data_IF_438990259900
#
_entry.id   IF_438990259900
#
_cell.length_a   1.000
_cell.length_b   1.000
_cell.length_c   1.000
_cell.angle_alpha   90.00
_cell.angle_beta   90.00
_cell.angle_gamma   90.00
#
_symmetry.space_group_name_H-M   'P 1'
#
loop_
_entity.id
_entity.type
_entity.pdbx_description
1 polymer ?
#
# COMPACT_ATOMS: atom_id res chain seq x y z
N UNK A 1 -12.05 -12.50 -12.48
CA UNK A 1 -10.94 -11.80 -11.53
C UNK A 1 -10.81 -11.62 -10.32
N UNK A 2 -9.61 -11.60 -9.87
CA UNK A 2 -9.55 -11.80 -8.20
C UNK A 2 -9.52 -10.06 -7.78
N UNK A 3 -9.46 -10.55 -6.26
CA UNK A 3 -10.06 -8.74 -5.47
C UNK A 3 -9.04 -7.73 -5.83
N UNK A 4 -9.37 -6.41 -5.96
CA UNK A 4 -8.55 -5.18 -6.26
C UNK A 4 -8.01 -4.95 -4.68
N UNK A 5 -6.75 -4.51 -4.40
CA UNK A 5 -6.56 -4.26 -2.28
C UNK A 5 -5.98 -2.89 -3.32
N UNK A 6 -6.19 -1.68 -2.35
CA UNK A 6 -5.80 -0.92 -2.47
C UNK A 6 -4.58 -0.58 -0.71
N UNK A 7 -3.58 -0.16 -1.25
CA UNK A 7 -2.60 -0.47 0.11
C UNK A 7 -1.79 0.98 -0.18
N UNK A 8 -0.93 0.72 1.19
CA UNK A 8 0.33 2.03 1.43
C UNK A 8 0.58 1.61 2.92
N UNK A 9 2.54 2.16 2.46
CA UNK A 9 3.30 1.72 3.65
C UNK A 9 4.21 2.86 3.90
N UNK A 10 4.20 2.81 5.33
CA UNK A 10 5.22 3.66 5.86
C UNK A 10 6.70 3.26 6.40
N UNK A 11 7.31 3.46 5.56
CA UNK A 11 9.11 2.91 5.89
C UNK A 11 9.96 3.80 6.18
N UNK A 12 11.29 3.63 7.03
CA UNK A 12 12.80 4.11 7.41
C UNK A 12 13.46 4.01 5.76
N UNK A 13 14.08 4.96 5.31
CA UNK A 13 15.00 4.66 4.37
C UNK A 13 16.58 4.56 5.23
N UNK A 14 16.35 3.30 5.90
CA UNK A 14 17.80 3.39 6.65
C UNK A 14 19.02 3.36 5.96
N UNK A 15 20.71 4.25 6.13
CA UNK A 15 21.50 3.98 5.33
C UNK A 15 22.61 3.67 6.57
N UNK A 16 23.13 2.14 5.95
CA UNK A 16 23.93 1.62 7.07
C UNK A 16 25.33 1.45 6.10
N UNK A 17 26.30 1.50 6.61
CA UNK A 17 27.62 1.33 6.30
C UNK A 17 27.62 1.70 4.45
N UNK A 18 26.94 2.78 4.15
CA UNK A 18 26.84 3.21 2.59
C UNK A 18 25.66 2.24 1.36
N UNK A 19 24.95 1.61 2.52
CA UNK A 19 23.80 0.86 1.89
C UNK A 19 22.62 0.93 2.37
N UNK A 20 21.57 1.34 1.27
CA UNK A 20 20.04 1.93 1.32
C UNK A 20 19.10 0.51 1.64
N UNK A 21 18.29 0.37 2.87
CA UNK A 21 17.62 -0.46 3.20
C UNK A 21 16.36 0.76 2.97
N UNK A 22 14.97 0.02 3.16
CA UNK A 22 13.61 0.53 3.21
C UNK A 22 12.92 -0.59 4.54
N UNK A 23 13.22 -0.31 6.07
CA UNK A 23 12.55 -0.70 7.11
C UNK A 23 11.10 -0.72 6.86
N UNK A 24 10.22 -1.74 6.80
CA UNK A 24 8.83 -1.26 6.87
C UNK A 24 7.81 -0.67 8.35
N UNK A 25 8.07 0.23 8.84
CA UNK A 25 6.91 1.19 10.06
C UNK A 25 5.64 0.59 10.32
N UNK A 26 5.11 0.84 8.91
CA UNK A 26 3.43 0.42 8.91
C UNK A 26 3.06 0.00 7.81
N UNK A 27 1.87 -0.91 7.52
CA UNK A 27 0.51 -1.32 6.43
C UNK A 27 0.01 -1.23 6.45
N UNK A 28 -1.37 -0.72 5.81
CA UNK A 28 -2.72 -0.30 5.30
C UNK A 28 -3.09 -1.29 4.04
N UNK A 29 -4.41 -1.73 4.02
CA UNK A 29 -4.50 -2.31 2.99
C UNK A 29 -6.33 -2.39 3.03
N UNK A 30 -6.73 -1.86 2.11
CA UNK A 30 -8.14 -1.92 1.76
C UNK A 30 -8.21 -2.92 0.62
N UNK A 31 -9.75 -3.62 0.50
CA UNK A 31 -10.13 -4.47 -0.37
C UNK A 31 -11.31 -3.27 -1.38
N UNK A 32 -11.60 -3.72 -2.60
CA UNK A 32 -11.79 -2.71 -3.38
C UNK A 32 -13.62 -2.51 -3.20
N UNK A 33 -14.11 -3.52 -2.32
CA UNK A 33 -15.83 -3.55 -2.08
C UNK A 33 -16.13 -2.90 -0.60
N UNK A 34 -14.39 -2.28 0.55
CA UNK A 34 -13.98 -1.63 1.75
C UNK A 34 -14.59 -2.65 3.04
N UNK A 35 -14.61 -4.01 2.25
CA UNK A 35 -15.25 -4.79 3.49
C UNK A 35 -14.38 -5.43 4.27
N UNK A 36 -12.75 -5.99 3.30
CA UNK A 36 -11.46 -6.05 4.20
C UNK A 36 -10.89 -4.98 4.33
N UNK A 37 -10.20 -4.76 5.47
CA UNK A 37 -9.32 -3.91 6.17
C UNK A 37 -7.92 -4.71 6.90
N UNK A 38 -6.64 -4.21 6.72
CA UNK A 38 -5.89 -4.55 7.53
C UNK A 38 -4.99 -3.52 7.59
N UNK A 39 -4.68 -3.26 9.00
CA UNK A 39 -3.73 -2.63 9.46
C UNK A 39 -2.21 -3.34 10.50
N UNK A 40 -1.31 -2.63 10.48
CA UNK A 40 0.01 -3.43 11.07
C UNK A 40 0.60 -2.33 11.29
N UNK A 41 1.80 -2.59 12.48
CA UNK A 41 2.90 -1.72 12.43
C UNK A 41 3.73 -3.02 13.11
N UNK A 42 5.09 -2.38 12.29
CA UNK A 42 6.40 -3.72 12.52
C UNK A 42 7.18 -3.12 14.12
N UNK A 43 7.05 -4.11 15.16
CA UNK A 43 7.95 -4.23 15.92
C UNK A 43 9.28 -3.95 15.78
N UNK A 44 9.87 -4.20 14.45
CA UNK A 44 11.05 -4.27 13.99
C UNK A 44 11.83 -3.72 13.76
N UNK A 45 11.55 -2.56 13.17
CA UNK A 45 12.11 -1.03 12.58
C UNK A 45 12.80 -0.60 13.97
N UNK A 46 13.89 0.36 13.16
CA UNK A 46 14.91 0.86 14.72
C UNK A 46 14.73 2.75 14.38
N UNK A 47 13.92 3.41 15.01
CA UNK A 47 13.16 4.04 15.46
C UNK A 47 14.11 5.59 15.08
N UNK A 48 15.98 4.86 15.68
CA UNK A 48 16.90 5.97 15.81
C UNK A 48 17.09 6.70 14.36
N UNK A 49 17.09 5.55 13.40
CA UNK A 49 17.19 5.72 12.12
C UNK A 49 16.16 7.01 11.09
N UNK A 50 14.94 7.46 11.86
CA UNK A 50 13.68 8.36 11.63
C UNK A 50 14.41 9.60 11.04
N UNK A 51 14.16 9.94 10.45
CA UNK A 51 14.72 11.74 10.11
C UNK A 51 13.39 12.30 10.96
N UNK A 52 14.03 13.64 10.82
CA UNK A 52 12.67 14.21 12.03
C UNK A 52 11.54 15.03 11.13
N UNK A 53 11.39 14.60 9.41
CA UNK A 53 10.09 14.56 8.98
C UNK A 53 9.35 13.20 9.29
N UNK A 54 10.06 12.33 9.21
CA UNK A 54 9.54 10.26 9.53
C UNK A 54 8.69 10.71 11.09
N UNK A 55 9.39 11.37 12.21
CA UNK A 55 9.08 11.46 12.98
C UNK A 55 8.20 11.65 13.42
N UNK A 56 7.82 13.32 12.94
CA UNK A 56 6.47 14.10 13.44
C UNK A 56 5.41 13.89 12.64
N UNK A 57 5.42 13.12 11.23
CA UNK A 57 4.76 12.43 10.06
C UNK A 57 3.95 11.53 10.44
N UNK A 58 5.09 9.99 10.54
CA UNK A 58 5.17 9.04 11.05
C UNK A 58 4.50 8.43 12.08
N UNK A 59 5.85 8.37 12.81
CA UNK A 59 5.87 7.78 14.27
C UNK A 59 4.69 8.57 15.77
N UNK A 60 5.03 9.80 15.29
CA UNK A 60 3.88 10.26 16.41
C UNK A 60 2.37 9.97 16.03
N UNK A 61 1.83 9.42 14.88
CA UNK A 61 0.93 9.21 14.74
C UNK A 61 0.51 7.77 14.98
N UNK A 62 1.41 6.93 15.12
CA UNK A 62 1.23 5.61 15.91
C UNK A 62 0.40 5.31 16.40
N UNK A 63 -0.20 3.89 16.61
CA UNK A 63 -0.69 3.68 18.02
C UNK A 63 -0.48 3.44 18.87
N UNK A 64 -0.73 3.11 20.23
CA UNK A 64 -0.24 2.86 21.52
C UNK A 64 0.73 1.92 21.45
N UNK A 65 2.14 1.73 22.19
CA UNK A 65 2.82 0.45 22.06
C UNK A 65 1.93 -0.46 22.79
N UNK A 66 0.94 -0.94 23.17
CA UNK A 66 -0.23 -1.64 23.56
C UNK A 66 -1.10 -2.06 22.85
N UNK A 67 -1.12 -1.49 21.86
CA UNK A 67 -2.17 -1.82 21.07
C UNK A 67 -1.89 -2.96 20.15
N UNK A 68 -2.93 -4.09 19.48
CA UNK A 68 -2.70 -4.99 18.48
C UNK A 68 -2.21 -4.78 17.32
N UNK A 69 -2.70 -3.71 17.06
CA UNK A 69 -2.02 -3.20 15.12
C UNK A 69 0.01 -3.37 15.56
N UNK A 70 0.67 -3.71 16.62
CA UNK A 70 1.90 -3.93 16.76
C UNK A 70 2.10 -5.85 16.75
N UNK A 71 3.09 -5.88 15.74
CA UNK A 71 3.26 -7.29 15.07
C UNK A 71 4.51 -7.25 14.94
N UNK A 72 5.15 -8.54 15.29
CA UNK A 72 6.32 -8.88 14.06
C UNK A 72 6.22 -8.66 13.06
N UNK A 73 7.27 -8.56 11.97
CA UNK A 73 7.48 -8.99 10.39
C UNK A 73 6.76 -10.23 10.07
N UNK A 74 7.01 -11.24 10.17
CA UNK A 74 6.84 -12.65 9.99
C UNK A 74 5.31 -12.75 10.34
N UNK A 75 4.57 -12.53 11.72
CA UNK A 75 2.75 -12.32 11.77
C UNK A 75 2.31 -11.51 10.61
N UNK A 76 3.31 -10.46 10.17
CA UNK A 76 2.40 -9.30 9.03
C UNK A 76 2.44 -10.28 8.00
N UNK A 77 3.56 -11.18 7.18
CA UNK A 77 4.08 -11.62 6.15
C UNK A 77 2.66 -12.40 6.43
N UNK A 78 2.38 -13.38 7.42
CA UNK A 78 1.38 -14.28 7.47
C UNK A 78 -0.34 -13.87 7.38
N UNK A 79 -0.29 -13.27 7.88
CA UNK A 79 -1.88 -12.13 7.56
C UNK A 79 -2.30 -11.38 6.38
N UNK A 80 -1.01 -10.81 5.51
CA UNK A 80 -1.00 -10.37 4.80
C UNK A 80 -0.76 -10.96 3.21
N UNK A 81 -0.14 -12.23 3.48
CA UNK A 81 -0.55 -13.04 2.35
C UNK A 81 -1.71 -14.05 3.01
N UNK A 82 -2.61 -14.27 3.11
CA UNK A 82 -3.79 -14.97 4.05
C UNK A 82 -4.54 -13.98 3.02
N UNK A 83 -4.70 -12.79 3.51
CA UNK A 83 -5.93 -12.02 2.94
C UNK A 83 -5.86 -11.71 1.38
N UNK A 84 -4.56 -11.70 1.19
CA UNK A 84 -4.45 -11.07 -0.34
C UNK A 84 -4.80 -11.93 -1.01
N UNK A 85 -4.42 -14.04 -0.34
CA UNK A 85 -4.62 -14.59 -1.47
C UNK A 85 -6.10 -15.50 -1.34
N UNK A 86 -6.99 -14.76 -0.60
CA UNK A 86 -8.22 -15.49 0.18
C UNK A 86 -9.38 -15.74 -1.06
N UNK A 87 -9.19 -15.15 -1.77
CA UNK A 87 -10.17 -14.87 -3.29
C UNK A 87 -9.41 -15.02 -4.42
N UNK A 88 -8.43 -15.40 -4.55
CA UNK A 88 -7.38 -16.02 -5.94
C UNK A 88 -6.10 -14.83 -6.27
N UNK A 89 -6.15 -14.57 -7.24
CA UNK A 89 -4.62 -13.58 -7.76
C UNK A 89 -5.14 -12.28 -7.85
N UNK A 90 -5.07 -11.42 -7.00
CA UNK A 90 -5.14 -10.30 -6.50
C UNK A 90 -5.13 -9.64 -7.64
N UNK A 91 -5.34 -7.96 -7.67
CA UNK A 91 -4.85 -6.72 -8.01
C UNK A 91 -4.38 -5.85 -7.13
N UNK A 92 -2.35 -5.44 -6.96
CA UNK A 92 -2.15 -4.72 -6.11
C UNK A 92 -2.51 -2.97 -6.51
N UNK A 93 -3.03 -1.96 -5.51
CA UNK A 93 -3.07 -0.52 -6.44
C UNK A 93 -2.20 0.03 -5.35
N UNK A 94 -1.60 0.97 -5.69
CA UNK A 94 -1.36 1.87 -4.72
C UNK A 94 -0.95 3.37 -5.44
N UNK A 95 -0.93 4.53 -4.68
CA UNK A 95 -0.37 6.15 -5.07
C UNK A 95 0.98 6.18 -4.94
N UNK A 96 2.10 6.36 -6.32
CA UNK A 96 3.50 6.33 -6.14
C UNK A 96 4.08 5.05 -5.49
N UNK A 97 3.72 3.62 -6.19
CA UNK A 97 3.54 2.76 -5.07
C UNK A 97 5.06 2.11 -5.09
N UNK A 98 6.23 2.72 -6.02
CA UNK A 98 7.20 2.15 -6.06
C UNK A 98 7.48 1.76 -5.15
N UNK A 99 8.60 2.41 -3.71
CA UNK A 99 8.82 1.85 -2.92
C UNK A 99 7.64 0.93 -1.97
N UNK A 100 6.72 1.20 -1.67
CA UNK A 100 5.46 0.27 -1.43
C UNK A 100 5.28 -1.32 -1.70
N UNK A 101 5.77 -1.32 -3.22
CA UNK A 101 5.91 -2.84 -3.98
C UNK A 101 7.10 -3.23 -2.97
N UNK A 102 8.59 -2.64 -3.12
CA UNK A 102 9.71 -3.41 -2.74
C UNK A 102 9.49 -3.88 -1.23
N UNK A 103 8.50 -2.83 -0.25
CA UNK A 103 8.70 -2.89 0.90
C UNK A 103 7.95 -3.95 1.41
N UNK A 104 6.58 -4.32 0.53
CA UNK A 104 5.68 -5.19 0.80
C UNK A 104 6.87 -6.57 0.41
N UNK A 105 6.71 -6.59 -0.36
CA UNK A 105 7.67 -7.52 -1.05
C UNK A 105 9.12 -8.23 -0.24
N UNK A 106 9.71 -7.48 0.59
CA UNK A 106 10.25 -7.51 1.25
C UNK A 106 9.90 -7.92 2.85
N UNK A 107 8.62 -8.18 2.81
CA UNK A 107 7.89 -9.29 3.96
C UNK A 107 8.39 -10.85 3.77
N UNK A 108 8.35 -11.41 2.74
CA UNK A 108 8.51 -12.64 2.12
C UNK A 108 9.97 -12.85 1.95
N UNK A 109 11.29 -11.64 2.44
CA UNK A 109 12.84 -12.46 1.53
C UNK A 109 12.94 -11.88 0.46
N UNK A 110 13.62 -12.75 -0.37
CA UNK A 110 13.63 -12.07 -2.04
C UNK A 110 12.50 -12.23 -2.99
N UNK A 111 12.97 -12.46 -4.22
CA UNK A 111 11.32 -12.13 -4.99
C UNK A 111 11.40 -13.59 -5.27
N UNK A 112 11.87 -14.45 -5.03
CA UNK A 112 11.77 -15.64 -5.56
C UNK A 112 11.22 -16.31 -4.28
N UNK A 113 10.97 -15.78 -3.45
CA UNK A 113 9.99 -16.41 -2.12
C UNK A 113 8.57 -15.85 -1.98
N UNK A 114 8.51 -14.53 -2.86
CA UNK A 114 6.93 -14.11 -2.95
C UNK A 114 5.93 -15.15 -3.39
N UNK A 115 5.05 -15.49 -2.92
CA UNK A 115 3.86 -16.17 -3.03
C UNK A 115 3.71 -16.23 -5.19
N UNK A 116 3.50 -17.35 -5.55
CA UNK A 116 3.18 -17.47 -6.56
C UNK A 116 2.11 -16.74 -7.28
N UNK A 117 0.86 -17.09 -6.20
CA UNK A 117 -0.39 -15.90 -6.64
C UNK A 117 -0.50 -14.09 -6.43
N UNK A 118 0.65 -14.05 -5.59
CA UNK A 118 0.84 -12.46 -5.58
C UNK A 118 1.43 -12.33 -6.52
N UNK A 119 0.94 -10.88 -7.54
CA UNK A 119 1.29 -10.05 -8.75
C UNK A 119 2.80 -9.64 -8.18
N UNK A 120 3.61 -9.71 -9.15
CA UNK A 120 5.33 -9.11 -9.18
C UNK A 120 5.67 -7.53 -9.85
N UNK A 121 4.03 -6.86 -9.49
CA UNK A 121 3.70 -5.28 -9.77
C UNK A 121 2.83 -4.62 -9.20
N UNK A 122 2.86 -3.69 -8.89
CA UNK A 122 1.66 -2.85 -8.44
C UNK A 122 1.18 -1.68 -9.48
N UNK A 123 0.06 -1.77 -10.08
CA UNK A 123 -0.73 -1.11 -10.46
C UNK A 123 -0.66 0.68 -9.91
N UNK A 124 0.07 1.88 -10.50
CA UNK A 124 -0.06 3.13 -9.68
C UNK A 124 -1.29 3.66 -10.31
N UNK A 125 -2.18 4.16 -9.46
CA UNK A 125 -2.99 5.34 -9.14
C UNK A 125 -3.00 6.65 -9.84
N UNK A 126 -1.28 6.95 -9.28
CA UNK A 126 -1.16 8.16 -9.78
C UNK A 126 -0.97 8.46 -11.27
N UNK A 127 -0.45 6.82 -12.32
CA UNK A 127 -0.17 6.73 -13.65
C UNK A 127 -1.93 7.00 -13.69
N UNK A 128 -2.89 6.01 -13.59
CA UNK A 128 -3.75 6.16 -14.10
C UNK A 128 -5.02 7.55 -14.23
N UNK A 129 -4.65 8.42 -13.04
CA UNK A 129 -5.05 9.56 -12.90
C UNK A 129 -4.89 10.42 -13.97
N UNK A 130 -3.54 10.21 -15.16
CA UNK A 130 -3.00 11.01 -15.95
C UNK A 130 -3.79 10.32 -17.05
N UNK A 131 -3.77 9.09 -17.32
CA UNK A 131 -4.92 8.47 -18.54
C UNK A 131 -5.88 8.63 -18.27
N UNK A 132 -6.66 9.16 -17.35
CA UNK A 132 -8.07 9.67 -17.52
C UNK A 132 -8.72 11.01 -16.86
N UNK A 133 -7.21 12.06 -18.04
CA UNK A 133 -7.63 13.54 -17.63
C UNK A 133 -7.25 14.20 -16.42
N UNK A 134 -6.62 13.82 -15.63
CA UNK A 134 -6.58 14.36 -14.04
C UNK A 134 -7.56 15.03 -13.53
N UNK A 135 -8.76 13.84 -13.61
CA UNK A 135 -9.94 14.65 -12.72
C UNK A 135 -9.47 15.07 -11.20
N UNK A 136 -10.61 15.95 -10.61
CA UNK A 136 -10.39 16.26 -9.48
C UNK A 136 -11.05 15.06 -8.53
N UNK A 137 -9.85 15.22 -7.35
CA UNK A 137 -9.59 13.69 -6.48
C UNK A 137 -10.27 14.21 -4.84
N UNK A 138 -10.93 13.60 -3.99
CA UNK A 138 -10.82 13.69 -2.63
C UNK A 138 -9.76 14.34 -2.16
N UNK A 139 -9.66 15.37 -0.87
CA UNK A 139 -8.54 15.99 -0.41
C UNK A 139 -7.99 14.79 0.42
N UNK A 140 -6.34 15.37 0.83
CA UNK A 140 -6.20 14.14 1.79
C UNK A 140 -6.71 14.16 3.08
N UNK A 141 -6.89 12.90 3.82
CA UNK A 141 -7.29 12.75 5.09
C UNK A 141 -6.70 13.30 6.20
N UNK A 142 -7.26 13.79 7.23
CA UNK A 142 -6.54 14.85 8.27
C UNK A 142 -4.98 14.14 8.71
N UNK A 143 -4.95 12.74 8.81
CA UNK A 143 -4.57 11.99 9.43
C UNK A 143 -3.37 11.56 8.26
N UNK A 144 -3.21 12.08 7.00
CA UNK A 144 -2.28 11.82 6.02
C UNK A 144 -0.85 11.02 6.83
N UNK A 145 -0.45 9.76 6.32
CA UNK A 145 1.08 9.41 6.47
C UNK A 145 0.49 8.39 7.73
N UNK A 146 -1.11 8.19 8.41
CA UNK A 146 -1.43 6.61 8.74
C UNK A 146 -1.70 6.22 7.38
N UNK A 147 -1.05 4.55 7.12
CA UNK A 147 -0.70 3.64 6.01
C UNK A 147 -2.48 3.36 5.65
N UNK A 148 -3.40 3.13 6.94
CA UNK A 148 -4.66 2.62 6.33
C UNK A 148 -5.74 4.01 5.99
N UNK A 149 -5.26 4.88 6.25
CA UNK A 149 -6.12 6.21 6.20
C UNK A 149 -5.32 6.66 4.81
N UNK A 150 -4.36 6.43 4.26
CA UNK A 150 -4.05 6.53 2.70
C UNK A 150 -4.39 5.24 2.04
N UNK A 151 -4.22 4.04 2.36
CA UNK A 151 -4.84 3.46 1.94
C UNK A 151 -6.62 3.03 1.63
N UNK A 152 -6.91 3.59 2.19
CA UNK A 152 -9.01 4.46 2.05
C UNK A 152 -8.62 5.49 1.48
N UNK A 153 -7.87 6.73 1.30
CA UNK A 153 -7.42 7.56 0.26
C UNK A 153 -7.00 7.09 -0.62
N UNK A 154 -6.69 6.04 -1.00
CA UNK A 154 -6.47 5.23 -2.30
C UNK A 154 -7.88 4.27 -2.75
N UNK A 155 -8.31 3.85 -2.07
CA UNK A 155 -9.63 3.34 -2.50
C UNK A 155 -10.49 4.76 -3.00
N UNK A 156 -10.90 5.86 -2.42
CA UNK A 156 -11.33 6.77 -2.70
C UNK A 156 -11.46 7.63 -3.98
N UNK A 157 -9.96 7.72 -4.35
CA UNK A 157 -9.45 7.99 -5.26
C UNK A 157 -10.17 7.09 -6.78
N UNK A 158 -9.68 5.57 -6.14
CA UNK A 158 -10.12 4.75 -7.40
C UNK A 158 -11.60 4.97 -7.72
N UNK A 159 -12.67 4.74 -6.77
CA UNK A 159 -13.83 5.26 -6.94
C UNK A 159 -13.85 6.39 -8.60
N UNK A 160 -13.37 7.47 -7.94
CA UNK A 160 -13.39 8.46 -8.75
C UNK A 160 -12.69 8.08 -10.35
N UNK A 161 -11.41 7.21 -10.47
CA UNK A 161 -10.94 6.96 -11.93
C UNK A 161 -11.26 5.49 -12.26
N UNK A 162 -12.25 4.73 -11.81
CA UNK A 162 -12.70 3.76 -12.67
C UNK A 162 -14.01 3.84 -13.27
N UNK A 163 -14.83 4.50 -13.07
CA UNK A 163 -15.65 4.89 -14.11
C UNK A 163 -15.14 5.92 -15.25
N UNK A 164 -14.13 6.62 -14.89
CA UNK A 164 -13.41 7.19 -16.43
C UNK A 164 -12.67 6.59 -17.19
N UNK A 165 -11.66 5.21 -16.31
CA UNK A 165 -10.86 4.32 -17.13
C UNK A 165 -12.00 3.51 -18.32
N UNK A 166 -13.44 3.35 -17.27
CA UNK A 166 -14.21 2.77 -18.51
C UNK A 166 -14.51 3.01 -19.51
N UNK A 167 -14.77 4.62 -19.63
CA UNK A 167 -15.12 5.34 -20.89
C UNK A 167 -14.16 5.63 -21.71
N UNK A 168 -12.87 5.88 -20.97
CA UNK A 168 -11.56 6.01 -22.32
C UNK A 168 -11.03 5.15 -22.97
N UNK A 169 -11.37 3.45 -22.32
CA UNK A 169 -11.14 2.45 -23.11
C UNK A 169 -12.33 1.72 -23.94
N UNK A 170 -13.56 2.81 -23.67
CA UNK A 170 -14.51 2.52 -24.83
C UNK A 170 -14.56 3.46 -25.82
N UNK A 171 -14.04 4.69 -25.39
CA UNK A 171 -13.76 5.85 -26.85
C UNK A 171 -12.45 4.76 -27.04
N UNK A 172 -11.66 4.93 -26.54
CA UNK A 172 -10.95 4.01 -27.40
C UNK A 172 -10.56 2.22 -28.78
N UNK A 173 -12.29 1.57 -28.34
CA UNK A 173 -12.19 0.37 -29.27
C UNK A 173 -13.66 0.73 -29.43
N UNK A 174 -14.14 1.64 -30.41
CA UNK A 174 -15.59 1.57 -31.07
C UNK A 174 -15.84 0.84 -32.07
N UNK A 175 -14.77 -0.33 -32.15
CA UNK A 175 -15.88 -1.37 -32.16
C UNK A 175 -15.71 -3.00 -31.69
N UNK A 176 -16.64 -3.52 -30.67
CA UNK A 176 -17.47 -4.64 -30.59
C UNK A 176 -19.21 -4.16 -30.04
#
# INVERSE_FOLDING_TARGET
>A
MGTRFFYDTEFIERADTGHHWLDLVSVGIVSEDGTQRYYAVSTEFDPSWAVPWVRRNVLDQLPSPSDEAWKPRARIRDEVAALLTAGGAPELWAWYGAYDHVVLCQLFGTMTALPAQLPRFTRDLRQLWEEVGRPVLPAPPPNAHDALADALHNLARWRVLAPLRAQVAAVSNPSR
#
